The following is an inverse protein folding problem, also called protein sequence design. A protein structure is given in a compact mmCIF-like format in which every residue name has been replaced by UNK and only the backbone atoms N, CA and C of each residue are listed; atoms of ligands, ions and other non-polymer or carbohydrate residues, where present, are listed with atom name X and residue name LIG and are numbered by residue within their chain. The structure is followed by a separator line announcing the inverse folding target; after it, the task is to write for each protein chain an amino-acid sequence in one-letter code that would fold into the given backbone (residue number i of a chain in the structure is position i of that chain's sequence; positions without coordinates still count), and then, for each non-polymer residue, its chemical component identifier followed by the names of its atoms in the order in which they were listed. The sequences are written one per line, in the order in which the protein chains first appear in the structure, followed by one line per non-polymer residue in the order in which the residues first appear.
data_IF_198490493831
#
_entry.id   IF_198490493831
#
_cell.length_a   1.000
_cell.length_b   1.000
_cell.length_c   1.000
_cell.angle_alpha   90.00
_cell.angle_beta   90.00
_cell.angle_gamma   90.00
#
_symmetry.space_group_name_H-M   'P 1'
#
loop_
_entity.id
_entity.type
_entity.pdbx_description
1 polymer ?
#
# COMPACT_ATOMS: atom_id res chain seq x y z
N UNK A 1 3.93 14.15 -1.08
CA UNK A 1 3.48 13.04 -0.18
C UNK A 1 3.16 11.63 -0.71
N UNK A 2 2.50 11.54 -1.86
CA UNK A 2 2.51 10.56 -2.36
C UNK A 2 4.11 9.30 -2.41
N UNK A 3 5.09 9.85 -2.33
CA UNK A 3 6.50 8.85 -1.81
C UNK A 3 6.51 8.54 -0.52
N UNK A 4 6.00 9.09 0.12
CA UNK A 4 6.07 8.87 1.73
C UNK A 4 5.80 7.53 2.16
N UNK A 5 4.69 6.71 2.03
CA UNK A 5 4.21 5.39 2.24
C UNK A 5 5.19 4.39 1.66
N UNK A 6 5.27 4.81 0.26
CA UNK A 6 6.32 4.05 -0.53
C UNK A 6 7.90 3.70 -0.02
N UNK A 7 8.32 5.16 0.11
CA UNK A 7 9.40 5.55 0.82
C UNK A 7 9.29 4.70 2.61
N UNK A 8 8.53 4.46 2.73
CA UNK A 8 8.91 4.54 4.35
C UNK A 8 8.40 2.69 4.06
N UNK A 9 7.73 1.64 3.33
CA UNK A 9 7.67 0.48 2.93
C UNK A 9 8.80 -0.23 2.11
N UNK A 10 9.59 0.54 1.77
CA UNK A 10 10.83 0.55 1.39
C UNK A 10 12.20 -0.02 1.92
N UNK A 11 12.04 1.21 2.57
CA UNK A 11 13.65 1.29 3.60
C UNK A 11 13.25 1.08 5.10
N UNK A 12 12.27 0.52 5.28
CA UNK A 12 12.11 0.09 6.98
C UNK A 12 12.72 -1.45 7.10
N UNK A 13 13.79 -1.44 8.30
CA UNK A 13 14.32 -2.78 8.22
C UNK A 13 13.11 -3.46 9.29
N UNK A 14 12.33 -4.72 8.31
CA UNK A 14 12.18 -5.46 9.26
C UNK A 14 12.79 -6.55 9.95
N UNK A 15 11.97 -7.10 10.78
CA UNK A 15 13.27 -8.35 11.89
C UNK A 15 11.97 -9.70 11.53
N UNK A 16 12.68 -10.67 11.91
CA UNK A 16 11.27 -12.24 11.20
C UNK A 16 10.36 -11.53 11.84
N UNK A 17 9.80 -11.30 13.41
CA UNK A 17 8.76 -11.24 14.15
C UNK A 17 8.04 -10.07 13.94
N UNK A 18 8.88 -9.23 13.17
CA UNK A 18 8.01 -7.76 12.55
C UNK A 18 7.29 -8.18 11.45
N UNK A 19 7.82 -9.04 10.26
CA UNK A 19 7.43 -9.94 9.25
C UNK A 19 5.98 -10.89 9.93
N UNK A 20 6.13 -11.52 10.52
CA UNK A 20 5.09 -12.63 10.89
C UNK A 20 3.89 -11.79 11.41
N UNK A 21 4.25 -10.89 12.38
CA UNK A 21 2.94 -9.99 12.99
C UNK A 21 1.95 -9.02 11.72
N UNK A 22 2.74 -8.73 10.91
CA UNK A 22 2.51 -8.19 9.54
C UNK A 22 1.72 -9.02 8.82
N UNK A 23 2.23 -9.91 8.47
CA UNK A 23 1.54 -11.39 8.35
C UNK A 23 0.12 -11.41 8.31
N UNK A 24 0.07 -11.61 9.47
CA UNK A 24 -0.76 -12.34 10.38
C UNK A 24 -2.01 -11.20 10.26
N UNK A 25 -1.77 -9.70 10.00
CA UNK A 25 -2.39 -8.61 10.35
C UNK A 25 -2.98 -9.01 8.52
N UNK A 26 -2.39 -8.70 7.89
CA UNK A 26 -3.08 -8.50 6.05
C UNK A 26 -3.90 -10.07 6.08
N UNK A 27 -3.32 -11.12 6.96
CA UNK A 27 -3.95 -12.61 6.33
C UNK A 27 -5.84 -12.15 7.32
N UNK A 28 -5.51 -11.50 8.83
CA UNK A 28 -6.73 -11.58 9.47
C UNK A 28 -7.61 -10.61 8.68
N UNK A 29 -7.32 -9.31 7.73
CA UNK A 29 -7.74 -8.58 7.33
C UNK A 29 -8.29 -9.03 5.74
N UNK A 30 -8.00 -9.95 5.15
CA UNK A 30 -8.52 -10.07 3.84
C UNK A 30 -9.45 -11.23 4.41
N UNK A 31 -9.22 -11.90 5.48
CA UNK A 31 -10.00 -13.24 5.74
C UNK A 31 -11.60 -12.78 6.60
N UNK A 32 -11.33 -11.57 7.03
CA UNK A 32 -12.34 -10.62 8.00
C UNK A 32 -14.08 -10.79 7.07
N UNK A 33 -13.85 -10.58 5.98
CA UNK A 33 -15.50 -11.05 4.59
C UNK A 33 -15.78 -12.56 4.84
N UNK A 34 -14.98 -13.42 4.95
CA UNK A 34 -15.01 -15.27 4.88
C UNK A 34 -14.44 -15.19 3.95
N UNK A 35 -14.70 -14.53 2.54
CA UNK A 35 -14.16 -15.04 1.03
C UNK A 35 -12.63 -14.25 0.58
N UNK A 36 -11.81 -14.30 0.68
CA UNK A 36 -10.58 -14.02 -0.35
C UNK A 36 -11.11 -14.02 -1.77
N UNK A 37 -11.06 -12.89 -2.61
CA UNK A 37 -11.07 -13.24 -3.85
C UNK A 37 -9.59 -13.66 -4.25
N UNK A 38 -9.85 -14.80 -5.25
CA UNK A 38 -8.77 -15.64 -5.53
C UNK A 38 -7.03 -13.57 -6.25
N UNK A 39 -8.20 -12.98 -7.18
CA UNK A 39 -7.36 -11.92 -7.56
C UNK A 39 -6.11 -10.63 -6.32
N UNK A 40 -7.31 -10.82 -5.52
CA UNK A 40 -7.03 -9.84 -4.15
C UNK A 40 -6.03 -11.03 -3.62
N UNK A 41 -5.91 -12.31 -3.31
CA UNK A 41 -4.71 -13.25 -2.89
C UNK A 41 -3.93 -12.73 -3.48
N UNK A 42 -3.81 -12.72 -4.43
CA UNK A 42 -2.41 -12.72 -5.91
C UNK A 42 -2.08 -11.52 -5.85
N UNK A 43 -3.02 -10.31 -5.83
CA UNK A 43 -2.45 -8.83 -5.63
C UNK A 43 -1.83 -8.86 -4.12
N UNK A 44 -2.35 -9.24 -3.17
CA UNK A 44 -1.61 -9.15 -1.73
C UNK A 44 -0.38 -10.21 -1.94
N UNK A 45 -0.10 -11.40 -2.82
CA UNK A 45 0.98 -11.99 -2.95
C UNK A 45 2.24 -10.93 -3.28
N UNK A 46 1.75 -10.53 -5.01
CA UNK A 46 2.46 -9.61 -5.13
C UNK A 46 3.18 -8.70 -4.34
N UNK A 47 2.29 -7.73 -3.35
CA UNK A 47 2.32 -7.00 -3.01
C UNK A 47 3.37 -7.26 -1.91
N UNK A 48 3.13 -8.08 -0.60
CA UNK A 48 4.20 -8.60 -0.43
C UNK A 48 5.33 -9.13 -0.51
N UNK A 49 5.60 -10.05 -1.70
CA UNK A 49 6.59 -10.16 -2.44
C UNK A 49 7.49 -9.06 -2.42
N UNK A 50 6.91 -7.72 -3.04
CA UNK A 50 7.62 -6.20 -3.50
C UNK A 50 8.79 -6.02 -2.13
N UNK A 51 7.74 -5.66 -0.86
CA UNK A 51 8.02 -5.11 0.24
C UNK A 51 9.24 -5.55 0.95
N UNK A 52 8.60 -7.13 1.32
CA UNK A 52 9.30 -8.23 1.84
C UNK A 52 9.71 -9.19 0.64
N UNK A 53 10.61 -9.32 0.21
CA UNK A 53 10.93 -10.56 -0.87
C UNK A 53 11.57 -11.93 -0.09
N UNK A 54 12.39 -12.01 0.83
CA UNK A 54 12.33 -12.80 2.17
C UNK A 54 11.21 -13.78 2.98
N UNK A 55 9.89 -13.11 2.30
CA UNK A 55 8.91 -13.97 2.80
C UNK A 55 7.64 -14.31 2.42
N UNK A 56 7.34 -15.79 3.29
CA UNK A 56 6.09 -16.08 1.89
C UNK A 56 5.14 -15.89 2.64
N UNK A 57 3.84 -15.29 1.99
CA UNK A 57 3.17 -14.65 2.57
C UNK A 57 1.95 -16.03 2.06
N UNK A 58 2.20 -17.40 1.40
CA UNK A 58 1.63 -18.53 1.98
C UNK A 58 1.65 -19.72 2.95
N UNK A 59 3.00 -19.31 3.39
CA UNK A 59 3.14 -19.87 4.50
C UNK A 59 2.06 -20.23 5.58
N UNK A 60 1.65 -21.52 5.95
CA UNK A 60 0.40 -21.40 7.00
C UNK A 60 0.19 -21.44 8.05
N UNK A 61 1.87 -20.68 9.12
CA UNK A 61 2.38 -20.70 10.48
C UNK A 61 1.58 -19.00 10.66
N UNK A 62 1.44 -18.51 9.35
CA UNK A 62 0.14 -16.82 9.75
C UNK A 62 -0.82 -17.12 9.56
N UNK A 63 -1.61 -18.37 9.30
CA UNK A 63 -2.94 -18.64 9.18
C UNK A 63 -3.21 -18.95 10.87
N UNK A 64 -4.03 -18.64 11.38
CA UNK A 64 -4.87 -19.12 12.76
C UNK A 64 -4.75 -18.70 13.85
N UNK A 65 -4.01 -17.87 13.91
CA UNK A 65 -3.69 -16.42 15.14
C UNK A 65 -3.90 -15.31 14.88
N UNK A 66 -5.14 -14.82 15.50
CA UNK A 66 -5.16 -13.10 15.41
C UNK A 66 -4.24 -12.50 15.43
N UNK A 67 -4.55 -11.48 14.84
CA UNK A 67 -3.37 -10.26 15.60
C UNK A 67 -3.90 -9.64 16.74
N UNK A 68 -3.67 -9.04 17.90
CA UNK A 68 -4.32 -8.04 18.78
C UNK A 68 -3.26 -6.98 19.04
N UNK A 69 -3.22 -5.90 20.34
CA UNK A 69 -2.66 -4.39 20.17
C UNK A 69 -1.62 -4.93 21.14
N UNK A 70 -1.44 -5.99 21.54
CA UNK A 70 -0.21 -6.69 22.56
C UNK A 70 1.02 -6.86 21.21
N UNK A 71 0.86 -7.83 20.59
CA UNK A 71 1.52 -7.75 19.01
C UNK A 71 2.13 -6.38 18.27
N UNK A 72 1.36 -5.67 18.47
CA UNK A 72 1.67 -4.53 18.07
C UNK A 72 2.65 -3.80 18.57
N UNK A 73 2.60 -3.79 19.99
CA UNK A 73 3.87 -3.03 20.96
C UNK A 73 4.90 -3.53 20.89
N UNK A 74 5.06 -5.39 20.35
CA UNK A 74 6.46 -6.01 20.31
C UNK A 74 6.56 -5.34 18.99
N UNK A 75 6.26 -4.65 17.97
CA UNK A 75 6.96 -4.36 16.85
C UNK A 75 8.25 -3.50 17.18
N UNK A 76 9.36 -3.72 16.65
CA UNK A 76 10.51 -3.38 16.75
C UNK A 76 10.61 -1.79 16.32
N UNK A 77 9.93 -0.90 16.21
CA UNK A 77 9.98 0.01 15.89
C UNK A 77 8.44 1.46 15.52
N UNK A 78 8.58 2.40 15.86
CA UNK A 78 7.30 3.15 15.32
C UNK A 78 7.29 3.16 13.52
N UNK A 79 8.47 3.19 12.93
CA UNK A 79 8.15 2.54 11.65
C UNK A 79 7.69 1.75 11.01
N UNK A 80 7.68 0.63 11.78
CA UNK A 80 7.41 -0.85 11.49
C UNK A 80 5.90 -0.26 11.96
N UNK A 81 5.42 -0.04 12.67
CA UNK A 81 4.25 -0.09 13.06
C UNK A 81 3.14 0.91 12.00
N UNK A 82 3.96 2.12 11.63
CA UNK A 82 3.24 2.62 10.30
C UNK A 82 3.42 2.01 9.44
N UNK A 83 4.51 1.12 9.23
CA UNK A 83 4.24 0.04 7.50
C UNK A 83 2.93 -0.64 7.96
N UNK A 84 2.77 -1.66 9.44
CA UNK A 84 1.75 -2.28 9.38
C UNK A 84 0.28 -1.43 9.15
N UNK A 85 0.46 -0.37 9.58
CA UNK A 85 -0.82 0.42 9.17
C UNK A 85 -0.64 0.79 8.05
N UNK A 86 -0.05 0.99 6.97
CA UNK A 86 0.10 1.25 5.75
C UNK A 86 -0.01 -0.38 5.25
N UNK A 87 0.68 -1.85 5.14
CA UNK A 87 0.01 -2.66 4.83
C UNK A 87 -1.31 -3.18 4.68
N UNK A 88 -1.82 -2.81 6.15
CA UNK A 88 -3.35 -3.26 6.88
C UNK A 88 -4.41 -2.11 5.49
N UNK A 89 -3.92 -1.22 5.32
CA UNK A 89 -4.71 -0.15 4.54
C UNK A 89 -4.86 -0.87 3.03
N UNK A 90 -3.77 -0.88 2.57
CA UNK A 90 -3.50 -1.36 1.48
C UNK A 90 -4.09 -2.34 1.23
N UNK A 91 -4.24 -3.58 1.95
CA UNK A 91 -4.82 -4.73 2.02
C UNK A 91 -6.87 -4.49 1.84
N UNK A 92 -7.90 -3.76 2.66
CA UNK A 92 -8.37 -2.71 2.86
C UNK A 92 -9.32 -2.03 1.63
N UNK A 93 -8.15 -1.97 0.98
CA UNK A 93 -8.00 -0.83 -0.60
C UNK A 93 -8.10 -2.44 -1.70
N UNK A 94 -8.13 -3.43 -1.13
CA UNK A 94 -7.82 -4.67 -2.37
C UNK A 94 -8.24 -4.73 -3.51
N UNK A 95 -9.86 -4.81 -2.83
CA UNK A 95 -11.51 -4.84 -3.78
C UNK A 95 -11.76 -3.31 -4.10
N UNK A 96 -11.02 -2.87 -3.65
CA UNK A 96 -11.28 -1.13 -3.93
C UNK A 96 -12.29 -0.36 -3.36
N UNK A 97 -12.74 -1.29 -2.08
CA UNK A 97 -13.70 -0.61 -1.07
C UNK A 97 -13.45 -0.74 -0.07
N UNK A 98 -12.68 0.69 0.98
CA UNK A 98 -12.44 1.20 2.64
C UNK A 98 -13.46 0.66 3.48
N UNK A 99 -14.26 -0.48 3.63
CA UNK A 99 -15.18 -0.52 4.67
C UNK A 99 -14.86 -0.20 6.12
N UNK A 100 -15.94 0.50 6.78
CA UNK A 100 -15.95 1.30 8.08
C UNK A 100 -15.67 0.20 9.21
N UNK A 101 -15.79 -1.39 8.97
CA UNK A 101 -15.25 -2.41 9.91
C UNK A 101 -13.70 -2.46 9.37
N UNK A 102 -13.32 -2.35 8.15
CA UNK A 102 -11.79 -2.81 8.41
C UNK A 102 -10.92 -1.42 8.90
N UNK A 103 -12.00 -0.02 8.79
CA UNK A 103 -11.35 1.07 8.87
C UNK A 103 -11.30 1.10 11.01
N UNK A 104 -12.61 0.27 11.71
CA UNK A 104 -12.71 0.18 12.86
C UNK A 104 -11.68 -0.74 13.14
N UNK A 105 -11.45 -1.76 12.50
CA UNK A 105 -10.26 -3.11 12.89
C UNK A 105 -8.68 -2.42 13.14
N UNK A 106 -8.36 -1.44 12.04
CA UNK A 106 -7.17 -0.64 12.21
C UNK A 106 -7.30 0.11 13.57
N UNK A 107 -8.06 0.41 13.39
CA UNK A 107 -7.85 1.64 14.66
C UNK A 107 -7.71 1.06 15.85
N UNK A 108 -8.79 0.17 16.14
CA UNK A 108 -8.94 -0.65 17.48
C UNK A 108 -7.73 -1.53 17.63
N UNK A 109 -6.85 -1.88 16.83
CA UNK A 109 -5.74 -2.25 16.66
C UNK A 109 -4.78 -1.56 16.96
N UNK A 110 -4.68 -0.86 16.12
CA UNK A 110 -3.16 0.41 16.75
C UNK A 110 -3.60 0.98 17.95
N UNK A 111 -4.62 1.13 18.56
CA UNK A 111 -5.22 1.44 20.25
C UNK A 111 -4.56 2.68 20.24
N UNK A 112 -3.46 2.48 21.41
CA UNK A 112 -2.38 3.88 22.12
C UNK A 112 -1.43 3.44 21.46
N UNK A 113 -0.28 2.75 20.70
CA UNK A 113 0.49 2.95 20.09
C UNK A 113 1.26 3.27 18.72
N UNK A 114 -0.16 3.91 17.81
CA UNK A 114 -0.01 4.91 17.12
C UNK A 114 -0.78 5.85 17.37
N UNK A 115 -0.54 7.29 17.33
CA UNK A 115 -1.75 8.47 17.38
C UNK A 115 -2.66 8.41 15.94
N UNK A 116 -3.65 8.73 16.60
CA UNK A 116 -4.57 8.45 15.15
C UNK A 116 -4.58 9.38 14.25
N UNK A 117 -4.07 10.99 14.27
CA UNK A 117 -3.40 11.89 13.29
C UNK A 117 -2.72 10.94 12.41
N UNK A 118 -1.10 10.16 13.27
CA UNK A 118 -0.32 9.76 12.52
C UNK A 118 -1.36 8.33 11.89
N UNK A 119 -1.94 7.60 12.09
CA UNK A 119 -2.78 6.48 11.08
C UNK A 119 -3.80 7.10 9.66
N UNK A 120 -4.43 8.33 10.37
CA UNK A 120 -5.27 9.33 9.16
C UNK A 120 -4.28 9.73 8.42
N UNK A 121 -2.95 10.34 8.42
CA UNK A 121 -2.05 10.58 7.88
C UNK A 121 -1.65 9.36 6.51
N UNK A 122 -0.97 8.29 7.15
CA UNK A 122 -0.82 7.27 6.93
C UNK A 122 -1.74 6.96 5.79
N UNK A 123 -2.90 6.34 5.99
CA UNK A 123 -4.23 6.17 5.30
C UNK A 123 -4.19 7.13 4.09
N UNK A 124 -4.09 8.64 4.29
CA UNK A 124 -4.22 9.72 2.89
C UNK A 124 -3.36 8.97 2.55
N UNK A 125 -1.48 8.74 3.17
CA UNK A 125 -0.54 8.56 1.71
C UNK A 125 -1.01 7.23 0.80
N UNK A 126 -1.40 5.97 1.81
CA UNK A 126 -1.60 5.00 0.99
C UNK A 126 -2.63 5.27 0.05
N UNK A 127 -3.76 5.98 -0.14
CA UNK A 127 -4.80 6.40 -1.16
C UNK A 127 -4.05 7.34 -2.14
N UNK A 128 -3.00 8.22 -2.25
CA UNK A 128 -2.52 8.60 -2.82
C UNK A 128 -1.26 8.06 -3.70
N UNK A 129 -0.79 6.88 -2.54
CA UNK A 129 0.16 5.62 -3.78
C UNK A 129 -0.31 4.83 -4.35
N UNK A 130 -2.07 4.31 -3.99
CA UNK A 130 -2.80 3.75 -4.83
C UNK A 130 -3.03 4.34 -6.23
N UNK A 131 -3.51 5.23 -6.07
CA UNK A 131 -4.12 6.53 -6.79
C UNK A 131 -2.77 6.35 -8.09
N UNK A 132 -1.54 6.77 -7.49
CA UNK A 132 -0.41 7.00 -8.23
C UNK A 132 0.24 5.71 -9.44
N UNK A 133 -0.02 4.02 -8.45
CA UNK A 133 0.49 3.07 -9.38
C UNK A 133 -1.04 2.95 -10.23
N UNK A 134 -2.35 2.69 -9.96
CA UNK A 134 -3.30 2.75 -11.13
C UNK A 134 -3.28 3.44 -12.15
N UNK A 135 -2.53 4.74 -12.21
CA UNK A 135 -2.75 5.82 -12.98
C UNK A 135 -1.63 5.66 -13.97
N UNK A 136 -0.37 5.83 -13.11
CA UNK A 136 0.49 5.11 -13.90
C UNK A 136 0.47 3.69 -14.86
N UNK A 137 -0.41 2.82 -14.29
CA UNK A 137 -0.20 1.47 -15.03
C UNK A 137 -0.96 1.76 -15.78
N UNK A 138 -1.82 2.07 -15.91
CA UNK A 138 -2.76 2.93 -16.83
C UNK A 138 -2.52 3.45 -17.90
N UNK A 139 -1.55 4.34 -17.77
CA UNK A 139 -1.34 5.45 -18.61
C UNK A 139 0.09 5.05 -19.58
N UNK A 140 1.11 3.73 -18.88
CA UNK A 140 2.18 3.38 -19.31
C UNK A 140 1.86 2.21 -20.19
N UNK A 141 0.57 1.45 -20.06
CA UNK A 141 0.21 0.09 -20.58
C UNK A 141 -0.78 1.21 -22.14
N UNK A 142 -1.39 2.06 -22.11
CA UNK A 142 -2.09 2.72 -22.99
C UNK A 142 -1.36 4.10 -23.95
N UNK A 143 0.20 4.60 -23.18
CA UNK A 143 0.70 5.33 -23.96
C UNK A 143 0.51 6.45 -23.72
N UNK A 144 -1.13 6.83 -23.04
CA UNK A 144 -1.62 8.33 -22.91
C UNK A 144 -2.08 8.51 -21.16
N UNK A 145 -2.43 9.71 -20.59
CA UNK A 145 -3.29 9.41 -19.20
C UNK A 145 -4.56 10.31 -19.65
N UNK A 146 -5.78 9.54 -19.84
CA UNK A 146 -6.78 9.87 -20.14
C UNK A 146 -7.48 10.72 -18.74
N UNK A 147 -8.08 11.98 -19.00
CA UNK A 147 -8.61 12.82 -17.95
C UNK A 147 -9.80 12.16 -17.13
N UNK A 148 -10.45 11.39 -17.74
CA UNK A 148 -11.97 11.04 -16.82
C UNK A 148 -11.59 9.90 -16.36
N UNK A 149 -10.55 9.10 -16.96
CA UNK A 149 -9.95 7.86 -15.99
C UNK A 149 -9.46 8.41 -14.84
N UNK A 150 -8.43 9.03 -14.67
CA UNK A 150 -7.74 9.64 -13.66
C UNK A 150 -8.91 10.47 -12.69
N UNK A 151 -9.57 10.97 -13.17
CA UNK A 151 -11.17 11.79 -12.39
C UNK A 151 -11.34 10.47 -11.92
N UNK A 152 -12.39 9.56 -12.26
CA UNK A 152 -13.03 8.48 -11.49
C UNK A 152 -11.61 7.83 -10.50
N UNK A 153 -10.50 7.81 -10.37
CA UNK A 153 -10.02 6.94 -10.18
C UNK A 153 -9.28 7.72 -8.73
N UNK A 154 -9.54 9.16 -8.71
CA UNK A 154 -9.28 10.13 -7.61
C UNK A 154 -10.26 9.90 -6.71
N UNK A 155 -11.61 10.07 -7.71
CA UNK A 155 -12.84 10.06 -6.69
C UNK A 155 -13.24 8.67 -5.86
N UNK A 156 -12.37 7.66 -7.11
CA UNK A 156 -12.68 6.33 -5.88
C UNK A 156 -11.52 6.29 -4.69
N UNK A 157 -10.29 6.94 -4.73
CA UNK A 157 -9.30 6.73 -3.97
C UNK A 157 -9.53 8.10 -2.77
N UNK A 158 -10.55 8.40 -2.81
CA UNK A 158 -10.82 9.98 -1.94
C UNK A 158 -9.61 10.87 -2.28
N UNK A 159 -9.31 11.29 -3.39
CA UNK A 159 -8.09 11.81 -3.53
C UNK A 159 -8.28 13.56 -3.69
N UNK A 160 -8.20 14.35 -3.49
CA UNK A 160 -8.57 15.89 -3.83
C UNK A 160 -8.04 16.60 -5.17
N UNK A 161 -8.07 17.16 -5.64
CA UNK A 161 -8.41 17.77 -7.14
C UNK A 161 -7.11 18.36 -7.50
N UNK A 162 -6.23 18.69 -6.32
CA UNK A 162 -5.38 19.11 -5.96
C UNK A 162 -4.23 18.49 -5.72
N UNK A 163 -4.40 17.51 -4.86
CA UNK A 163 -3.25 15.99 -4.58
C UNK A 163 -3.05 15.34 -6.34
N UNK A 164 -4.74 15.04 -6.95
CA UNK A 164 -4.81 14.18 -8.12
C UNK A 164 -3.77 14.94 -9.35
N UNK A 165 -4.00 15.97 -9.41
CA UNK A 165 -3.15 17.22 -10.06
C UNK A 165 -1.58 17.00 -9.60
N UNK A 166 -1.63 17.36 -8.68
CA UNK A 166 0.01 16.85 -8.68
C UNK A 166 0.57 15.60 -8.76
N UNK A 167 0.14 14.62 -8.61
CA UNK A 167 0.73 13.01 -9.01
C UNK A 167 0.27 12.54 -10.16
N UNK A 168 -0.87 13.24 -11.03
CA UNK A 168 -0.80 13.03 -12.53
C UNK A 168 0.41 13.99 -13.17
N UNK A 169 0.87 14.90 -12.55
CA UNK A 169 1.95 15.62 -13.13
C UNK A 169 3.38 14.61 -12.99
N UNK A 170 3.53 14.25 -11.60
CA UNK A 170 4.42 13.06 -11.20
C UNK A 170 4.53 11.77 -12.14
N UNK A 171 3.63 11.48 -12.61
CA UNK A 171 3.60 10.25 -13.75
C UNK A 171 4.05 10.39 -14.79
N UNK A 172 3.34 11.61 -15.40
CA UNK A 172 3.82 12.31 -16.87
C UNK A 172 5.16 12.24 -16.91
N UNK A 173 6.39 12.57 -15.81
CA UNK A 173 7.20 12.93 -15.71
C UNK A 173 7.85 11.91 -16.24
N UNK A 174 7.58 10.97 -15.14
CA UNK A 174 8.22 8.77 -14.90
C UNK A 174 8.48 8.78 -16.14
N UNK A 175 6.41 8.86 -16.71
CA UNK A 175 7.04 8.21 -18.25
C UNK A 175 7.61 8.49 -19.23
N UNK A 176 7.97 10.46 -19.38
CA UNK A 176 8.68 11.14 -19.87
C UNK A 176 10.25 10.11 -19.90
N UNK A 177 10.49 10.13 -18.35
CA UNK A 177 11.87 9.61 -18.70
C UNK A 177 11.96 8.53 -19.00
N UNK A 178 11.33 7.42 -18.88
CA UNK A 178 11.05 6.14 -19.11
C UNK A 178 11.46 5.82 -20.73
N UNK A 179 10.52 6.54 -21.53
CA UNK A 179 10.14 7.19 -23.04
C UNK A 179 11.38 7.90 -23.66
N UNK A 180 12.16 8.79 -22.84
CA UNK A 180 13.49 9.01 -23.20
C UNK A 180 14.67 8.04 -23.86
N UNK A 181 15.02 8.51 -25.63
CA UNK A 181 15.79 7.60 -25.75
C UNK A 181 17.09 7.74 -24.69
N UNK A 182 17.69 6.87 -24.00
CA UNK A 182 19.12 6.69 -23.41
C UNK A 182 19.95 6.76 -24.89
N UNK A 183 20.31 8.43 -24.12
CA UNK A 183 21.40 8.89 -25.63
C UNK A 183 22.58 7.62 -25.45
N UNK A 184 22.64 7.22 -26.48
CA UNK A 184 23.66 6.33 -27.24
C UNK A 184 24.94 6.92 -26.87
N UNK A 185 25.78 6.07 -25.87
CA UNK A 185 27.24 6.35 -25.60
C UNK A 185 27.63 6.01 -27.24
N UNK A 186 27.99 7.62 -27.86
CA UNK A 186 28.34 7.24 -29.00
C UNK A 186 29.70 7.72 -28.71
N UNK A 187 30.92 6.56 -28.92
CA UNK A 187 32.15 6.52 -28.61
C UNK A 187 32.87 7.32 -29.74
N UNK A 188 33.25 8.48 -29.15
CA UNK A 188 34.52 9.39 -30.32
C UNK A 188 35.66 9.44 -29.66
#
# INVERSE_FOLDING_TARGET
MALLIESLLRTTPFTETDREIILRGIIQLSEADGIVDPREREYLKKFVTEFMPETDPTDPKYSGTKINTDDVRTLSSDDVRRCLVGFLTITAYADEEFADEERKFISDLMGDTIDSKSVTEIQRAVRQFLYRRIVFAFAFKNHYLHPDFAREMARRFDISDDDAVFINQGVFSALMAIKAPTDEVSDG
#
